data_IF_697138591138
#
_entry.id   IF_697138591138
#
_cell.length_a   1.000
_cell.length_b   1.000
_cell.length_c   1.000
_cell.angle_alpha   90.00
_cell.angle_beta   90.00
_cell.angle_gamma   90.00
#
_symmetry.space_group_name_H-M   'P 1'
#
loop_
_entity.id
_entity.type
_entity.pdbx_description
1 polymer ?
#
# COMPACT_ATOMS: atom_id res chain seq x y z
N UNK A 1 -9.79 5.93 18.15
CA UNK A 1 -9.92 4.97 17.19
C UNK A 1 -9.86 5.47 15.83
N UNK A 2 -8.62 5.28 15.23
CA UNK A 2 -8.62 5.60 14.03
C UNK A 2 -9.85 6.32 12.91
N UNK A 3 -10.04 7.47 12.93
CA UNK A 3 -10.91 7.25 11.48
C UNK A 3 -10.24 8.14 10.41
N UNK A 4 -10.33 7.35 9.69
CA UNK A 4 -9.60 7.81 8.23
C UNK A 4 -8.15 7.06 7.50
N UNK A 5 -7.19 5.98 8.22
CA UNK A 5 -6.24 5.73 7.60
C UNK A 5 -7.10 3.86 7.06
N UNK A 6 -7.10 3.65 5.62
CA UNK A 6 -7.46 2.02 5.69
C UNK A 6 -6.59 1.44 6.43
N UNK A 7 -7.32 0.46 7.21
CA UNK A 7 -5.89 -0.92 7.39
C UNK A 7 -5.17 -1.58 6.21
N UNK A 8 -4.30 -1.55 6.75
CA UNK A 8 -3.14 -2.52 5.92
C UNK A 8 -3.97 -4.13 5.74
N UNK A 9 -4.40 -4.19 6.91
CA UNK A 9 -5.57 -5.69 6.78
C UNK A 9 -6.62 -5.66 6.79
N UNK A 10 -7.13 -6.69 6.44
CA UNK A 10 -8.70 -6.99 6.02
C UNK A 10 -8.94 -8.21 6.66
N UNK A 11 -9.98 -8.46 7.45
CA UNK A 11 -10.21 -9.78 8.19
C UNK A 11 -11.06 -10.56 7.17
N UNK A 12 -10.70 -11.70 7.41
CA UNK A 12 -10.71 -12.91 6.93
C UNK A 12 -12.32 -13.06 6.54
N UNK A 13 -13.45 -12.72 7.23
CA UNK A 13 -14.65 -12.87 7.38
C UNK A 13 -15.45 -11.48 6.94
N UNK A 14 -16.26 -11.09 5.91
CA UNK A 14 -16.91 -10.33 5.99
C UNK A 14 -17.09 -9.54 4.45
N UNK A 15 -17.98 -8.39 4.30
CA UNK A 15 -17.98 -7.19 3.17
C UNK A 15 -17.23 -6.44 3.36
N UNK A 16 -16.34 -5.59 2.74
CA UNK A 16 -15.71 -4.46 3.06
C UNK A 16 -15.97 -3.67 1.40
N UNK A 17 -16.25 -2.33 1.27
CA UNK A 17 -16.35 -1.56 0.47
C UNK A 17 -15.32 -0.83 0.43
N UNK A 18 -14.47 -0.83 -0.90
CA UNK A 18 -13.27 0.02 -1.59
C UNK A 18 -13.38 1.65 -1.27
N UNK A 19 -12.24 1.89 -0.73
CA UNK A 19 -12.60 3.44 -0.68
C UNK A 19 -13.02 3.59 0.64
N UNK A 20 -13.90 2.54 1.19
CA UNK A 20 -14.28 3.17 2.33
C UNK A 20 -14.17 2.50 3.35
N UNK A 21 -14.18 0.89 3.46
CA UNK A 21 -13.50 -0.05 4.45
C UNK A 21 -12.34 -0.27 4.04
N UNK A 22 -11.67 -0.54 2.60
CA UNK A 22 -10.42 -1.28 2.51
C UNK A 22 -9.52 -0.43 1.40
N UNK A 23 -8.40 -0.28 1.41
CA UNK A 23 -7.69 0.25 0.07
C UNK A 23 -7.43 -0.21 -1.28
N UNK A 24 -7.66 0.37 -2.37
CA UNK A 24 -7.56 -0.79 -3.69
C UNK A 24 -6.00 -0.78 -3.33
N UNK A 25 -5.37 -2.60 -3.82
CA UNK A 25 -3.95 -2.36 -3.74
C UNK A 25 -3.94 -4.19 -4.04
N UNK A 26 -3.20 -4.98 -4.14
CA UNK A 26 -2.52 -6.07 -3.78
C UNK A 26 -2.74 -6.42 -2.42
N UNK A 27 -3.19 -7.27 -2.29
CA UNK A 27 -3.56 -8.34 -1.27
C UNK A 27 -2.88 -10.00 -0.87
N UNK A 28 -2.39 -10.27 -0.01
CA UNK A 28 -2.00 -11.63 0.07
C UNK A 28 -2.55 -12.19 1.45
N UNK A 29 -3.26 -13.59 1.00
CA UNK A 29 -3.65 -14.42 2.52
C UNK A 29 -2.50 -15.49 2.51
N UNK A 30 -2.33 -15.75 3.57
CA UNK A 30 -0.95 -16.39 3.63
C UNK A 30 -1.33 -18.59 3.55
N UNK A 31 -2.80 -18.37 3.96
CA UNK A 31 -3.67 -19.78 4.15
C UNK A 31 -5.29 -19.37 3.42
N UNK A 32 -5.30 -19.77 1.95
CA UNK A 32 -6.40 -19.52 2.09
C UNK A 32 -7.32 -20.66 1.62
N UNK A 33 -6.91 -22.10 2.40
CA UNK A 33 -7.40 -23.36 2.31
C UNK A 33 -9.14 -23.21 2.06
N UNK A 34 -9.73 -23.80 1.71
CA UNK A 34 -11.68 -23.67 1.64
C UNK A 34 -12.37 -22.62 1.81
N UNK A 35 -11.35 -21.61 1.58
CA UNK A 35 -11.98 -20.15 1.40
C UNK A 35 -12.76 -19.94 0.34
N UNK A 36 -13.55 -18.64 0.20
CA UNK A 36 -13.63 -17.70 -1.13
C UNK A 36 -13.21 -16.33 -0.63
N UNK A 37 -13.35 -15.60 -2.20
CA UNK A 37 -13.55 -14.53 -1.86
C UNK A 37 -14.32 -14.10 -3.61
N UNK A 38 -14.66 -12.85 -3.34
CA UNK A 38 -15.82 -12.24 -4.20
C UNK A 38 -15.41 -11.14 -4.44
N UNK A 39 -15.07 -10.56 -5.49
CA UNK A 39 -14.89 -8.45 -5.71
C UNK A 39 -15.84 -8.68 -6.27
N UNK A 40 -16.80 -7.02 -6.32
CA UNK A 40 -17.82 -6.25 -6.89
C UNK A 40 -17.15 -5.56 -8.22
N UNK A 41 -16.84 -5.68 -9.20
CA UNK A 41 -16.25 -4.76 -10.72
C UNK A 41 -17.21 -3.18 -10.47
N UNK A 42 -16.67 -2.74 -10.50
CA UNK A 42 -17.04 -1.25 -11.40
C UNK A 42 -17.88 -0.53 -10.17
N UNK A 43 -18.44 0.76 -10.14
CA UNK A 43 -18.68 2.18 -9.53
C UNK A 43 -20.09 1.63 -8.79
N UNK A 44 -20.81 0.74 -9.24
CA UNK A 44 -22.33 0.02 -8.83
C UNK A 44 -22.42 -1.48 -8.04
N UNK A 45 -21.46 -2.30 -8.15
CA UNK A 45 -21.37 -3.81 -7.86
C UNK A 45 -21.44 -4.71 -9.66
N UNK A 46 -20.68 -4.01 -10.52
CA UNK A 46 -21.64 -4.79 -11.66
C UNK A 46 -20.88 -6.68 -11.31
N UNK A 47 -20.06 -7.12 -12.06
CA UNK A 47 -19.98 -8.32 -12.36
C UNK A 47 -19.10 -8.79 -11.45
N UNK A 48 -19.24 -10.18 -10.13
CA UNK A 48 -19.01 -10.33 -9.40
C UNK A 48 -17.74 -11.41 -9.80
N UNK A 49 -16.27 -10.72 -9.56
CA UNK A 49 -14.95 -11.51 -9.77
C UNK A 49 -14.83 -12.62 -8.94
N UNK A 50 -14.58 -13.78 -8.69
CA UNK A 50 -14.66 -14.50 -7.60
C UNK A 50 -14.09 -15.46 -8.06
N UNK A 51 -12.99 -16.21 -6.51
CA UNK A 51 -12.49 -17.60 -6.92
C UNK A 51 -12.89 -18.87 -5.23
N UNK A 52 -13.17 -19.31 -5.79
CA UNK A 52 -14.15 -20.70 -4.92
C UNK A 52 -14.22 -22.06 -5.60
N UNK A 53 -13.82 -22.80 -4.50
CA UNK A 53 -12.73 -22.93 -3.54
C UNK A 53 -11.18 -22.58 -4.00
N UNK A 54 -10.84 -22.27 -2.58
CA UNK A 54 -9.70 -21.83 -2.20
C UNK A 54 -8.44 -22.58 -2.21
N UNK A 55 -7.28 -23.07 -3.14
CA UNK A 55 -6.32 -24.14 -2.96
C UNK A 55 -5.64 -23.72 -1.31
N UNK A 56 -5.11 -24.65 -0.58
CA UNK A 56 -3.88 -24.49 0.45
C UNK A 56 -3.10 -23.72 0.03
N UNK A 57 -2.54 -23.18 1.10
CA UNK A 57 -1.46 -22.20 0.79
C UNK A 57 -1.51 -20.50 0.25
N UNK A 58 -0.48 -19.49 0.08
CA UNK A 58 -1.20 -18.15 -0.20
C UNK A 58 -1.52 -18.12 -1.65
N UNK A 59 -2.62 -17.50 -0.91
CA UNK A 59 -3.32 -16.60 -2.44
C UNK A 59 -3.36 -15.14 -2.37
N UNK A 60 -3.14 -14.13 -3.49
CA UNK A 60 -3.20 -12.91 -3.57
C UNK A 60 -4.19 -12.60 -4.58
N UNK A 61 -4.73 -11.74 -4.04
CA UNK A 61 -5.95 -10.98 -4.79
C UNK A 61 -5.12 -9.38 -5.34
N UNK A 62 -5.69 -8.95 -6.39
CA UNK A 62 -5.40 -7.42 -6.46
C UNK A 62 -7.09 -6.71 -6.58
N UNK A 63 -7.24 -5.91 -5.71
CA UNK A 63 -8.52 -4.92 -5.80
C UNK A 63 -8.46 -3.60 -6.24
N UNK A 64 -9.16 -3.76 -7.75
CA UNK A 64 -8.99 -2.49 -8.11
C UNK A 64 -9.53 -0.91 -7.78
N UNK A 65 -9.16 0.43 -7.72
CA UNK A 65 -9.95 1.23 -7.56
C UNK A 65 -11.19 1.23 -7.85
N UNK A 66 -11.81 0.82 -8.67
CA UNK A 66 -12.95 0.63 -9.43
C UNK A 66 -13.52 -0.06 -8.60
N UNK A 67 -13.27 -1.32 -7.94
CA UNK A 67 -13.69 -2.28 -7.57
C UNK A 67 -15.41 -1.62 -6.33
N UNK A 68 -16.32 -1.87 -6.68
CA UNK A 68 -17.51 -1.12 -4.79
C UNK A 68 -17.15 -1.97 -3.97
N UNK A 69 -17.08 -3.24 -4.38
CA UNK A 69 -16.61 -4.27 -3.11
C UNK A 69 -15.97 -5.72 -2.76
N UNK A 70 -15.12 -5.70 -1.86
CA UNK A 70 -14.76 -7.13 -1.74
C UNK A 70 -15.22 -7.82 -0.80
N UNK A 71 -15.44 -9.34 -0.82
CA UNK A 71 -16.28 -9.70 0.19
C UNK A 71 -15.19 -11.02 0.14
N UNK A 72 -15.10 -11.82 1.17
CA UNK A 72 -14.09 -12.94 1.61
C UNK A 72 -14.74 -13.81 2.91
N UNK A 73 -14.20 -14.76 2.79
CA UNK A 73 -14.48 -15.55 4.20
C UNK A 73 -13.27 -16.89 3.67
N UNK A 74 -12.63 -16.63 4.34
CA UNK A 74 -10.68 -16.94 4.59
C UNK A 74 -10.89 -17.35 6.03
N UNK A 75 -10.23 -18.13 6.82
CA UNK A 75 -9.97 -18.82 8.35
C UNK A 75 -8.51 -17.46 9.05
N UNK A 76 -7.92 -16.82 7.63
CA UNK A 76 -7.03 -15.91 7.95
C UNK A 76 -7.51 -14.24 7.96
N UNK A 77 -6.51 -13.70 7.25
CA UNK A 77 -6.59 -12.08 7.40
C UNK A 77 -5.90 -12.14 6.26
N UNK A 78 -6.22 -11.14 5.29
CA UNK A 78 -5.03 -9.92 4.35
C UNK A 78 -4.37 -9.08 4.00
N UNK A 79 -3.17 -9.36 4.08
CA UNK A 79 -2.53 -8.60 4.05
C UNK A 79 -2.22 -7.78 2.94
N UNK A 80 -1.66 -5.97 2.98
CA UNK A 80 -1.71 -5.32 1.94
C UNK A 80 0.07 -5.35 1.62
N UNK A 81 0.18 -5.90 0.60
CA UNK A 81 1.41 -6.47 -0.02
C UNK A 81 1.91 -5.21 -1.19
N UNK A 82 0.95 -4.44 -1.63
CA UNK A 82 1.57 -3.17 -2.50
C UNK A 82 0.15 -2.44 -3.14
N UNK A 83 0.38 -1.18 -3.26
CA UNK A 83 -0.60 -0.26 -3.37
C UNK A 83 -0.68 -0.82 -5.16
N UNK A 84 -2.15 -0.03 -5.28
CA UNK A 84 -2.72 -0.39 -6.43
C UNK A 84 -2.31 0.38 -7.13
N UNK A 85 -0.89 -0.12 -7.67
CA UNK A 85 0.04 0.47 -9.18
C UNK A 85 -0.87 0.63 -10.25
N UNK A 86 -0.81 1.47 -11.31
CA UNK A 86 -0.88 1.18 -12.77
C UNK A 86 -0.44 0.42 -13.20
N UNK A 87 -1.42 -0.83 -13.09
CA UNK A 87 -1.37 -2.49 -14.21
C UNK A 87 -1.82 -1.83 -15.89
N UNK A 88 -0.29 -1.58 -15.91
CA UNK A 88 -0.70 -1.08 -18.11
C UNK A 88 -1.35 0.62 -18.02
N UNK A 89 -0.87 1.41 -17.96
CA UNK A 89 -0.63 2.76 -18.02
C UNK A 89 -1.90 3.54 -18.78
N UNK A 90 -2.80 2.86 -17.39
CA UNK A 90 -4.24 3.48 -17.82
C UNK A 90 -4.90 4.48 -16.95
N UNK A 91 -5.28 5.52 -17.87
CA UNK A 91 -5.37 6.79 -16.35
C UNK A 91 -5.88 6.31 -14.77
N UNK A 92 -5.40 6.78 -13.87
CA UNK A 92 -5.84 7.15 -12.65
C UNK A 92 -7.14 6.72 -12.54
N UNK A 93 -7.87 5.36 -12.81
CA UNK A 93 -9.44 5.30 -12.28
C UNK A 93 -9.72 5.55 -11.01
N UNK A 94 -10.86 6.37 -11.08
CA UNK A 94 -11.54 6.95 -9.97
C UNK A 94 -11.91 6.44 -9.11
N UNK A 95 -11.79 6.30 -7.85
CA UNK A 95 -11.63 5.76 -6.70
C UNK A 95 -13.18 6.48 -6.33
N UNK A 96 -14.28 5.17 -6.09
CA UNK A 96 -15.20 5.94 -5.20
C UNK A 96 -15.05 6.62 -4.26
N UNK A 97 -15.96 7.79 -3.36
CA UNK A 97 -15.76 8.66 -2.46
C UNK A 97 -16.88 8.44 -1.70
N UNK A 98 -16.53 8.46 -0.25
CA UNK A 98 -17.15 8.37 0.53
C UNK A 98 -17.26 9.53 1.76
N UNK A 99 -18.48 9.60 2.31
CA UNK A 99 -18.53 10.42 3.95
C UNK A 99 -17.74 9.29 4.82
N UNK A 100 -16.61 10.07 5.24
CA UNK A 100 -15.65 9.75 6.52
C UNK A 100 -16.38 9.59 7.56
N UNK A 101 -17.75 9.56 8.03
CA UNK A 101 -18.40 8.83 8.86
C UNK A 101 -19.34 7.78 8.81
N UNK A 102 -19.81 7.34 7.21
CA UNK A 102 -20.59 6.95 7.21
C UNK A 102 -19.79 5.35 7.52
N UNK A 103 -17.94 4.97 7.82
CA UNK A 103 -17.83 3.57 7.77
C UNK A 103 -18.24 3.82 9.67
N UNK A 104 -17.75 4.55 10.55
CA UNK A 104 -17.97 4.38 11.89
C UNK A 104 -19.58 4.19 12.13
N UNK A 105 -20.60 4.85 11.57
CA UNK A 105 -21.80 4.18 11.48
C UNK A 105 -22.27 3.10 11.10
N UNK A 106 -21.73 2.25 9.87
CA UNK A 106 -21.96 1.30 9.46
C UNK A 106 -21.67 0.57 10.54
N UNK A 107 -20.49 0.45 11.02
CA UNK A 107 -19.54 -0.43 12.03
C UNK A 107 -20.75 -0.63 13.22
N UNK A 108 -21.40 0.57 13.70
CA UNK A 108 -22.07 0.58 15.27
C UNK A 108 -23.69 0.13 14.74
N UNK A 109 -24.23 0.35 13.63
CA UNK A 109 -25.50 -1.01 13.07
C UNK A 109 -25.18 -1.88 13.23
N UNK A 110 -24.12 -2.05 12.46
CA UNK A 110 -23.77 -3.77 12.34
C UNK A 110 -23.57 -4.73 14.03
N UNK A 111 -22.77 -3.71 14.48
CA UNK A 111 -22.39 -3.90 16.41
C UNK A 111 -23.58 -4.12 16.98
N UNK A 112 -24.84 -3.50 16.91
CA UNK A 112 -26.11 -2.93 17.25
C UNK A 112 -26.68 -4.27 17.46
N UNK A 113 -26.77 -4.95 16.37
CA UNK A 113 -27.23 -6.47 15.91
C UNK A 113 -26.56 -8.06 15.57
N UNK A 114 -25.27 -7.69 16.12
CA UNK A 114 -24.45 -8.68 15.99
C UNK A 114 -25.39 -9.49 17.36
N UNK A 115 -25.69 -8.85 18.36
CA UNK A 115 -26.68 -10.07 19.60
C UNK A 115 -27.60 -10.85 19.08
N UNK A 116 -28.35 -10.19 18.20
CA UNK A 116 -29.38 -10.62 17.47
C UNK A 116 -29.41 -11.75 16.66
N UNK A 117 -28.34 -11.69 16.17
CA UNK A 117 -28.48 -12.87 14.44
C UNK A 117 -27.66 -13.94 15.60
N UNK A 118 -26.66 -13.58 16.68
CA UNK A 118 -25.64 -14.45 17.36
C UNK A 118 -27.44 -15.30 18.52
N UNK A 119 -28.08 -14.98 18.62
CA UNK A 119 -29.20 -15.29 19.36
C UNK A 119 -29.96 -16.32 18.52
N UNK A 120 -30.07 -15.98 16.59
CA UNK A 120 -30.91 -16.48 16.07
C UNK A 120 -30.71 -18.36 16.08
N UNK A 121 -29.37 -19.06 16.00
CA UNK A 121 -29.52 -20.71 16.46
C UNK A 121 -30.46 -20.93 18.09
N UNK A 122 -29.96 -20.13 19.07
CA UNK A 122 -30.40 -20.32 19.85
C UNK A 122 -32.15 -20.11 20.11
N UNK A 123 -32.66 -19.25 19.49
CA UNK A 123 -34.05 -19.61 18.99
C UNK A 123 -34.95 -20.61 18.47
N UNK A 124 -34.16 -21.05 17.34
CA UNK A 124 -34.32 -22.24 16.47
C UNK A 124 -34.29 -23.26 17.47
N UNK A 125 -33.34 -23.18 18.26
CA UNK A 125 -33.07 -24.57 19.32
C UNK A 125 -34.15 -24.51 20.30
N UNK A 126 -34.40 -23.40 21.03
CA UNK A 126 -35.51 -23.13 21.76
C UNK A 126 -37.13 -23.43 21.17
N UNK A 127 -37.35 -23.07 19.75
CA UNK A 127 -38.27 -23.66 19.31
C UNK A 127 -38.31 -25.46 19.31
N UNK A 128 -37.08 -25.54 19.04
CA UNK A 128 -36.73 -27.30 18.86
C UNK A 128 -37.10 -27.96 20.01
N UNK A 129 -36.78 -27.55 21.16
CA UNK A 129 -36.98 -27.49 22.57
C UNK A 129 -38.66 -27.97 22.69
N UNK A 130 -39.85 -26.87 22.59
CA UNK A 130 -41.09 -26.77 22.49
C UNK A 130 -41.80 -27.61 21.91
N UNK A 131 -41.91 -27.70 20.51
CA UNK A 131 -42.38 -28.77 19.87
C UNK A 131 -42.13 -30.56 20.05
N UNK A 132 -40.86 -31.05 20.77
CA UNK A 132 -40.35 -32.25 21.38
C UNK A 132 -41.46 -33.18 21.75
N UNK A 133 -42.43 -32.54 22.84
CA UNK A 133 -43.13 -32.83 23.39
C UNK A 133 -44.55 -33.92 22.32
N UNK A 134 -44.43 -32.98 20.89
CA UNK A 134 -45.69 -33.31 20.30
C UNK A 134 -45.14 -33.99 18.90
N UNK A 135 -43.89 -33.78 18.35
CA UNK A 135 -43.09 -34.19 17.23
C UNK A 135 -42.27 -35.03 17.72
N UNK A 136 -41.85 -35.36 18.78
CA UNK A 136 -40.60 -36.64 19.08
C UNK A 136 -39.39 -36.00 18.82
N UNK A 137 -38.43 -37.05 19.32
CA UNK A 137 -37.07 -36.77 18.93
C UNK A 137 -36.30 -36.60 17.29
N UNK A 138 -36.78 -36.60 16.22
CA UNK A 138 -36.51 -37.15 15.12
C UNK A 138 -36.93 -35.37 14.72
N UNK A 139 -38.05 -34.54 14.84
CA UNK A 139 -37.86 -33.11 14.80
C UNK A 139 -36.96 -32.20 16.00
N UNK A 140 -36.12 -32.60 17.09
CA UNK A 140 -34.77 -31.94 17.64
C UNK A 140 -34.23 -32.00 16.81
N UNK A 141 -34.04 -33.37 16.61
CA UNK A 141 -32.85 -33.70 15.60
C UNK A 141 -32.49 -32.51 14.07
N UNK A 142 -33.69 -32.70 13.66
CA UNK A 142 -33.51 -31.36 12.18
C UNK A 142 -33.71 -30.29 12.50
N UNK A 143 -33.75 -29.73 13.89
CA UNK A 143 -33.96 -28.59 14.60
C UNK A 143 -32.69 -28.22 15.06
N UNK A 144 -31.82 -28.88 15.29
CA UNK A 144 -30.28 -28.98 15.90
C UNK A 144 -29.68 -29.11 14.85
N UNK A 145 -29.95 -29.97 13.48
CA UNK A 145 -28.98 -29.87 12.26
C UNK A 145 -29.23 -28.28 11.96
N UNK A 146 -30.38 -27.77 12.05
CA UNK A 146 -30.62 -26.40 11.67
C UNK A 146 -30.15 -25.38 12.01
N UNK A 147 -30.47 -25.23 13.31
CA UNK A 147 -29.11 -24.66 14.30
C UNK A 147 -27.94 -24.66 14.06
N UNK A 148 -27.30 -25.83 14.01
CA UNK A 148 -25.53 -25.68 13.70
C UNK A 148 -25.53 -24.82 12.01
N UNK A 149 -26.33 -25.23 11.14
CA UNK A 149 -26.08 -24.77 9.59
C UNK A 149 -26.79 -23.46 9.98
N UNK A 150 -27.34 -22.68 10.91
CA UNK A 150 -27.44 -21.55 11.19
C UNK A 150 -26.31 -20.55 11.48
N UNK A 151 -25.71 -20.79 12.73
CA UNK A 151 -24.62 -20.87 13.20
C UNK A 151 -23.63 -20.95 12.63
N UNK A 152 -23.21 -21.65 11.58
CA UNK A 152 -22.24 -21.76 10.82
C UNK A 152 -22.20 -20.51 9.41
N UNK A 153 -23.33 -20.41 8.63
CA UNK A 153 -23.96 -19.72 7.81
C UNK A 153 -24.45 -18.19 7.94
N UNK A 154 -25.30 -18.06 8.99
CA UNK A 154 -25.99 -16.86 9.27
C UNK A 154 -25.51 -15.54 9.76
N UNK A 155 -24.26 -15.40 10.88
CA UNK A 155 -23.66 -14.37 11.12
C UNK A 155 -22.66 -13.73 10.35
N UNK A 156 -22.12 -13.95 9.33
CA UNK A 156 -21.84 -13.32 8.44
C UNK A 156 -22.74 -12.86 7.50
N UNK A 157 -23.18 -13.87 5.88
CA UNK A 157 -24.23 -13.57 5.30
C UNK A 157 -25.37 -12.55 5.66
N UNK A 158 -25.92 -12.75 6.63
CA UNK A 158 -26.65 -12.31 7.20
C UNK A 158 -26.63 -10.42 7.35
N UNK A 159 -25.77 -10.25 8.02
CA UNK A 159 -24.84 -8.73 8.39
C UNK A 159 -24.05 -8.44 7.20
N UNK A 160 -23.77 -9.04 6.32
CA UNK A 160 -23.26 -8.71 5.06
C UNK A 160 -24.18 -8.23 3.94
N UNK A 161 -24.96 -9.02 3.75
CA UNK A 161 -26.19 -8.58 2.92
C UNK A 161 -27.32 -7.41 3.66
N UNK A 162 -27.30 -7.29 4.92
CA UNK A 162 -27.99 -6.13 5.29
C UNK A 162 -27.02 -4.70 4.89
N UNK A 163 -25.35 -4.98 5.38
CA UNK A 163 -24.61 -3.02 5.33
C UNK A 163 -24.43 -3.25 3.71
N UNK A 164 -24.52 -3.58 3.19
CA UNK A 164 -24.82 -3.53 1.58
C UNK A 164 -26.24 -3.07 0.90
N UNK A 165 -27.83 -3.25 1.65
CA UNK A 165 -28.76 -2.93 1.88
C UNK A 165 -28.78 -1.93 1.99
N UNK A 166 -27.97 -1.37 3.63
CA UNK A 166 -28.24 0.16 4.53
C UNK A 166 -27.61 1.16 3.43
N UNK A 167 -26.08 0.36 2.63
CA UNK A 167 -25.38 1.18 2.23
C UNK A 167 -25.99 2.21 0.65
N UNK A 168 -27.09 0.60 0.03
CA UNK A 168 -27.60 1.19 -1.21
C UNK A 168 -29.04 2.15 -0.47
N UNK A 169 -29.64 2.29 0.47
CA UNK A 169 -30.25 3.09 1.12
C UNK A 169 -29.78 4.65 1.70
N UNK A 170 -28.90 4.64 1.27
CA UNK A 170 -27.78 5.62 1.98
C UNK A 170 -27.04 6.34 0.42
N UNK A 171 -27.74 5.93 -0.25
CA UNK A 171 -26.63 6.82 -1.89
C UNK A 171 -26.52 8.13 -1.52
N UNK A 172 -27.07 8.91 -1.19
CA UNK A 172 -26.53 10.34 -0.57
C UNK A 172 -25.29 10.29 0.36
N UNK A 173 -24.53 9.40 0.47
CA UNK A 173 -23.67 9.33 1.34
C UNK A 173 -21.62 8.75 0.88
N UNK A 174 -22.20 8.45 -0.47
CA UNK A 174 -21.42 8.01 -1.32
C UNK A 174 -21.27 7.75 -2.89
N UNK A 175 -20.51 8.83 -3.43
CA UNK A 175 -20.22 9.02 -4.52
C UNK A 175 -19.19 8.32 -5.88
N UNK A 176 -20.02 7.78 -6.52
CA UNK A 176 -19.25 6.80 -7.53
C UNK A 176 -18.91 7.57 -8.81
N UNK A 177 -18.05 7.27 -9.82
CA UNK A 177 -17.28 7.98 -10.96
C UNK A 177 -18.81 8.40 -11.54
N UNK A 178 -19.37 7.04 -11.89
CA UNK A 178 -20.66 7.80 -12.61
C UNK A 178 -21.35 9.20 -12.39
N UNK A 179 -21.22 9.52 -10.72
CA UNK A 179 -21.89 10.80 -10.40
C UNK A 179 -21.42 12.15 -11.05
N UNK A 180 -20.27 11.72 -11.90
CA UNK A 180 -19.47 13.03 -12.53
C UNK A 180 -19.38 13.39 -14.16
N UNK A 181 -19.33 14.03 -14.16
CA UNK A 181 -19.28 14.84 -15.66
C UNK A 181 -17.80 14.28 -16.16
N UNK A 182 -16.88 15.02 -17.23
CA UNK A 182 -15.72 14.85 -17.78
C UNK A 182 -14.76 15.62 -16.87
N UNK A 183 -15.08 17.08 -16.96
CA UNK A 183 -14.22 17.94 -16.52
C UNK A 183 -14.05 17.73 -14.84
N UNK A 184 -15.69 17.18 -14.21
CA UNK A 184 -15.45 16.70 -12.80
C UNK A 184 -14.69 15.60 -12.50
N UNK A 185 -14.56 14.70 -13.26
CA UNK A 185 -13.87 13.59 -12.73
C UNK A 185 -12.14 14.03 -13.47
N UNK A 186 -12.07 14.68 -13.88
CA UNK A 186 -10.17 15.31 -14.11
C UNK A 186 -9.66 16.08 -13.03
N UNK A 187 -10.95 16.76 -12.65
CA UNK A 187 -11.15 17.48 -10.94
C UNK A 187 -10.38 16.47 -9.85
N UNK A 188 -11.62 15.51 -9.97
CA UNK A 188 -11.21 14.39 -9.17
C UNK A 188 -10.12 13.55 -8.75
N UNK A 189 -10.01 13.13 -9.85
CA UNK A 189 -8.44 12.39 -10.22
C UNK A 189 -7.44 13.11 -9.60
N UNK A 190 -7.29 14.50 -9.65
CA UNK A 190 -6.46 15.56 -9.34
C UNK A 190 -6.61 15.52 -7.48
N UNK A 191 -7.28 15.58 -7.10
CA UNK A 191 -7.65 15.48 -5.49
C UNK A 191 -7.05 14.67 -4.94
N UNK A 192 -7.68 13.27 -5.48
CA UNK A 192 -7.02 12.02 -5.03
C UNK A 192 -5.63 11.43 -5.22
N UNK A 193 -4.78 11.76 -6.66
CA UNK A 193 -3.45 12.17 -6.50
C UNK A 193 -2.77 13.11 -5.18
N UNK A 194 -3.43 13.71 -5.38
CA UNK A 194 -2.49 14.89 -4.36
C UNK A 194 -2.93 14.19 -2.76
N UNK A 195 -4.22 14.04 -2.50
CA UNK A 195 -4.53 13.31 -1.20
C UNK A 195 -3.65 11.97 -0.92
N UNK A 196 -3.65 11.41 -1.68
CA UNK A 196 -2.54 10.08 -2.05
C UNK A 196 -1.05 10.10 -2.02
N UNK A 197 -0.36 11.37 -2.56
CA UNK A 197 0.67 11.92 -2.25
C UNK A 197 1.31 12.13 -1.12
N UNK A 198 0.18 13.22 -0.11
CA UNK A 198 0.37 13.30 0.82
C UNK A 198 -0.04 11.97 1.99
N UNK A 199 -0.57 10.72 1.76
CA UNK A 199 -0.95 10.00 2.49
C UNK A 199 0.26 8.71 2.66
N UNK A 200 0.98 8.30 1.60
CA UNK A 200 2.25 7.68 0.96
C UNK A 200 3.11 8.65 1.65
N UNK A 201 3.44 9.70 2.05
CA UNK A 201 5.07 9.90 1.81
C UNK A 201 5.25 9.36 3.28
N UNK A 202 6.75 9.35 3.15
CA UNK A 202 7.52 9.18 4.42
C UNK A 202 7.40 10.20 5.65
N UNK A 203 7.44 11.13 5.22
CA UNK A 203 7.30 12.34 6.30
C UNK A 203 5.83 12.03 7.12
N UNK A 204 4.98 11.81 6.07
CA UNK A 204 3.50 11.28 7.17
C UNK A 204 3.43 10.13 8.13
N UNK A 205 4.30 8.99 6.78
CA UNK A 205 3.83 8.04 8.18
C UNK A 205 4.80 7.63 9.13
N UNK A 206 5.91 8.63 9.22
CA UNK A 206 6.94 8.95 10.31
C UNK A 206 6.05 9.59 11.16
N UNK A 207 5.62 10.37 11.28
CA UNK A 207 4.74 11.48 12.06
C UNK A 207 5.39 12.29 12.03
N UNK A 208 6.46 12.71 11.07
CA UNK A 208 6.60 14.36 10.96
C UNK A 208 5.72 15.65 10.75
N UNK A 209 4.84 14.81 9.49
CA UNK A 209 3.60 15.67 9.81
C UNK A 209 2.63 15.75 10.54
N UNK A 210 1.09 16.36 10.86
CA UNK A 210 0.34 15.90 11.82
C UNK A 210 -0.49 15.01 11.38
N UNK A 211 0.49 13.57 11.42
CA UNK A 211 -0.74 12.53 10.69
C UNK A 211 -2.00 12.39 11.42
N UNK A 212 -2.56 12.54 12.22
CA UNK A 212 -3.73 12.35 12.83
C UNK A 212 -4.60 13.37 12.10
N UNK A 213 -4.24 14.70 12.41
CA UNK A 213 -4.84 15.45 11.59
C UNK A 213 -4.85 15.69 9.74
N UNK A 214 -4.00 14.96 9.49
CA UNK A 214 -4.02 14.47 7.69
C UNK A 214 -5.27 13.18 7.91
N UNK A 215 -5.12 11.93 8.68
CA UNK A 215 -6.15 11.39 8.75
C UNK A 215 -7.24 11.33 9.05
N UNK A 216 -7.50 12.49 9.07
CA UNK A 216 -9.01 13.14 9.61
C UNK A 216 -9.43 14.22 8.52
N UNK A 217 -8.60 15.01 8.27
CA UNK A 217 -8.75 15.86 7.10
C UNK A 217 -8.89 16.38 5.92
N UNK A 218 -8.00 15.50 5.20
CA UNK A 218 -7.66 14.90 3.75
C UNK A 218 -9.06 13.87 3.71
N UNK A 219 -9.30 13.75 4.29
CA UNK A 219 -10.71 12.29 3.90
C UNK A 219 -12.27 13.26 3.44
N UNK A 220 -11.85 14.46 4.98
CA UNK A 220 -13.33 15.32 4.81
C UNK A 220 -13.08 16.26 3.86
N UNK A 221 -11.97 17.13 3.23
CA UNK A 221 -11.66 17.58 1.75
C UNK A 221 -12.25 16.68 0.86
N UNK A 222 -11.37 15.29 0.99
CA UNK A 222 -11.79 15.13 -0.71
C UNK A 222 -13.62 14.80 -0.57
N UNK A 223 -14.25 14.19 0.18
CA UNK A 223 -16.02 14.37 0.17
C UNK A 223 -16.60 15.56 0.24
N UNK A 224 -15.62 16.66 0.44
CA UNK A 224 -16.70 17.79 0.91
C UNK A 224 -16.34 18.49 -1.12
N UNK A 225 -15.45 18.08 -1.55
CA UNK A 225 -14.98 18.65 -2.87
C UNK A 225 -15.64 17.83 -3.62
N UNK A 226 -15.46 16.49 -3.31
CA UNK A 226 -16.67 15.67 -4.25
C UNK A 226 -18.16 15.81 -4.67
N UNK A 227 -18.66 16.11 -3.54
CA UNK A 227 -20.32 16.38 -3.38
C UNK A 227 -20.31 18.00 -4.08
N UNK A 228 -19.48 18.63 -3.88
CA UNK A 228 -19.43 19.75 -4.89
C UNK A 228 -19.53 19.79 -6.25
N UNK A 229 -17.71 18.74 -6.91
CA UNK A 229 -18.31 18.70 -7.98
C UNK A 229 -19.76 17.62 -8.52
N UNK A 230 -20.32 16.46 -7.81
CA UNK A 230 -20.96 15.62 -8.57
C UNK A 230 -22.75 17.27 -8.32
N UNK A 231 -22.34 17.65 -7.21
CA UNK A 231 -23.12 18.85 -7.86
C UNK A 231 -23.78 19.23 -9.13
N UNK A 232 -21.97 19.96 -9.09
CA UNK A 232 -21.66 20.63 -10.54
C UNK A 232 -22.21 20.11 -11.61
N UNK A 233 -21.97 18.78 -12.15
CA UNK A 233 -22.07 18.07 -12.99
C UNK A 233 -23.10 17.84 -13.12
N UNK A 234 -24.09 17.45 -11.78
CA UNK A 234 -25.77 17.09 -12.18
C UNK A 234 -26.33 18.24 -12.44
N UNK A 235 -25.97 19.58 -12.58
CA UNK A 235 -26.91 21.15 -13.02
C UNK A 235 -25.94 21.38 -14.18
N UNK A 236 -25.01 21.11 -14.67
CA UNK A 236 -24.32 21.19 -15.87
C UNK A 236 -25.52 19.99 -17.22
N UNK A 237 -25.25 18.77 -16.49
CA UNK A 237 -26.41 18.08 -17.48
C UNK A 237 -28.26 18.80 -17.51
N UNK A 238 -28.57 19.20 -16.50
CA UNK A 238 -29.76 19.41 -16.19
C UNK A 238 -30.04 20.71 -17.48
N UNK A 239 -28.69 21.99 -17.51
CA UNK A 239 -28.81 23.00 -18.07
C UNK A 239 -28.51 22.85 -19.88
N UNK A 240 -27.31 22.02 -19.92
CA UNK A 240 -27.32 20.92 -21.34
C UNK A 240 -28.74 20.36 -21.85
N UNK A 241 -29.39 20.26 -20.74
CA UNK A 241 -30.55 19.09 -21.89
C UNK A 241 -31.87 20.78 -21.84
N UNK A 242 -32.19 21.52 -20.86
CA UNK A 242 -32.64 22.75 -21.41
C UNK A 242 -31.99 23.58 -22.12
N UNK A 243 -30.92 23.59 -22.56
CA UNK A 243 -30.20 24.54 -23.85
C UNK A 243 -30.58 23.98 -25.34
N UNK A 244 -30.88 22.74 -25.29
CA UNK A 244 -31.22 22.00 -26.65
C UNK A 244 -32.63 22.99 -27.54
N UNK A 245 -32.58 22.87 -28.98
CA UNK A 245 -32.76 24.18 -29.32
C UNK A 245 -34.00 25.00 -29.03
N UNK A 246 -33.24 25.86 -27.62
CA UNK A 246 -34.01 26.73 -26.66
C UNK A 246 -33.76 27.79 -27.68
N UNK A 247 -35.44 28.82 -27.63
CA UNK A 247 -35.26 29.97 -27.83
C UNK A 247 -33.94 31.22 -27.50
N UNK A 248 -34.07 32.10 -28.17
CA UNK A 248 -32.79 32.95 -27.49
C UNK A 248 -33.29 33.39 -25.75
N UNK A 249 -34.51 33.68 -25.94
CA UNK A 249 -35.62 34.25 -24.57
C UNK A 249 -34.88 32.84 -22.99
N UNK A 250 -34.93 31.79 -23.43
CA UNK A 250 -34.30 30.95 -22.68
C UNK A 250 -32.92 30.89 -22.32
N UNK A 251 -32.50 31.07 -23.32
CA UNK A 251 -30.78 31.34 -23.54
C UNK A 251 -30.12 32.62 -22.43
N UNK A 252 -31.27 33.38 -22.58
CA UNK A 252 -31.17 34.76 -22.03
C UNK A 252 -31.12 34.43 -20.18
N UNK A 253 -32.59 33.76 -20.15
CA UNK A 253 -32.51 33.58 -19.18
C UNK A 253 -31.94 32.54 -18.12
N UNK A 254 -30.97 31.85 -18.88
CA UNK A 254 -30.49 30.20 -18.36
C UNK A 254 -28.58 31.86 -17.77
N UNK A 255 -28.32 32.65 -18.36
CA UNK A 255 -26.89 33.20 -18.21
C UNK A 255 -26.74 33.63 -17.12
N UNK A 256 -27.49 33.86 -15.78
CA UNK A 256 -27.27 34.21 -14.77
C UNK A 256 -26.56 32.95 -13.99
N UNK A 257 -27.50 32.33 -14.13
CA UNK A 257 -27.39 30.51 -13.22
C UNK A 257 -25.80 30.05 -13.63
N UNK A 258 -25.84 30.39 -15.13
CA UNK A 258 -23.94 29.85 -15.82
C UNK A 258 -23.44 30.43 -15.36
N UNK A 259 -23.11 31.70 -15.21
CA UNK A 259 -22.21 32.81 -14.04
C UNK A 259 -22.22 32.40 -12.59
N UNK A 260 -23.37 31.58 -11.93
CA UNK A 260 -23.44 31.39 -10.59
C UNK A 260 -22.76 29.92 -10.58
N UNK A 261 -22.73 29.28 -11.66
CA UNK A 261 -22.13 28.16 -11.63
C UNK A 261 -20.22 28.17 -12.05
N UNK A 262 -19.91 28.91 -12.92
CA UNK A 262 -18.82 29.39 -12.86
C UNK A 262 -18.28 29.72 -12.06
N UNK A 263 -18.68 30.61 -11.27
CA UNK A 263 -18.27 30.89 -9.55
C UNK A 263 -17.82 29.93 -9.02
N UNK A 264 -18.48 28.89 -9.32
CA UNK A 264 -18.46 27.81 -7.84
C UNK A 264 -17.12 26.92 -8.49
N UNK A 265 -17.02 26.71 -9.27
CA UNK A 265 -16.31 25.56 -10.37
C UNK A 265 -15.32 26.14 -10.18
N UNK A 266 -14.59 27.47 -10.49
CA UNK A 266 -13.73 28.56 -10.09
C UNK A 266 -13.05 28.15 -8.40
N UNK A 267 -13.92 28.63 -7.67
CA UNK A 267 -13.72 28.10 -6.23
C UNK A 267 -13.44 27.15 -5.65
N UNK A 268 -13.97 25.68 -6.43
CA UNK A 268 -13.43 24.31 -6.19
C UNK A 268 -12.36 24.36 -6.60
N UNK A 269 -11.94 24.38 -7.86
CA UNK A 269 -10.43 24.98 -8.48
C UNK A 269 -9.66 25.07 -7.81
N UNK A 270 -9.63 26.33 -7.30
CA UNK A 270 -8.81 27.16 -6.23
C UNK A 270 -8.52 25.99 -4.79
N UNK A 271 -9.55 25.11 -4.36
CA UNK A 271 -9.51 24.41 -3.44
C UNK A 271 -8.51 23.00 -3.84
N UNK A 272 -8.75 22.76 -5.38
CA UNK A 272 -7.77 21.28 -5.51
C UNK A 272 -6.37 22.18 -5.92
N UNK A 273 -6.47 22.85 -6.34
CA UNK A 273 -4.67 24.08 -6.59
C UNK A 273 -4.38 23.85 -5.33
N UNK A 274 -5.12 24.05 -4.06
CA UNK A 274 -4.38 24.42 -2.53
C UNK A 274 -4.05 22.94 -1.95
N UNK A 275 -4.94 21.83 -2.47
CA UNK A 275 -4.31 20.52 -1.77
C UNK A 275 -3.12 19.98 -3.00
N UNK A 276 -3.34 20.20 -4.33
CA UNK A 276 -2.07 20.17 -5.09
C UNK A 276 -0.83 20.53 -4.46
N UNK A 277 -0.72 21.98 -4.34
CA UNK A 277 0.23 22.77 -3.63
C UNK A 277 0.84 22.14 -2.25
N UNK A 278 -0.06 21.56 -1.41
CA UNK A 278 0.58 20.90 -0.41
C UNK A 278 0.90 19.96 -0.58
N UNK A 279 0.42 19.02 -1.62
CA UNK A 279 1.03 17.38 -1.98
C UNK A 279 2.16 17.83 -2.30
N UNK A 280 2.98 18.79 -3.45
CA UNK A 280 4.06 19.18 -3.89
C UNK A 280 4.94 19.73 -2.66
N UNK A 281 4.79 20.51 -1.64
CA UNK A 281 5.45 20.71 -0.56
C UNK A 281 6.12 19.83 0.54
N UNK A 282 4.98 18.34 0.84
CA UNK A 282 5.15 17.14 1.20
C UNK A 282 5.95 16.17 0.28
N UNK A 283 6.23 16.14 -0.86
CA UNK A 283 7.23 16.03 -1.91
C UNK A 283 8.61 16.05 -1.71
N UNK A 284 8.38 17.56 -1.64
CA UNK A 284 9.74 18.70 -1.31
C UNK A 284 10.32 18.01 0.68
N UNK A 285 9.60 17.90 1.21
CA UNK A 285 9.16 17.44 2.49
C UNK A 285 10.26 15.98 2.52
N UNK A 286 9.82 14.83 1.46
CA UNK A 286 10.25 13.44 1.54
C UNK A 286 11.65 13.37 1.13
N UNK A 287 11.98 14.31 -0.27
CA UNK A 287 13.11 14.55 -0.63
C UNK A 287 14.56 15.05 0.38
N UNK A 288 13.77 15.96 1.21
CA UNK A 288 14.98 16.78 1.98
C UNK A 288 15.14 15.66 2.96
N UNK A 289 14.35 14.85 3.54
CA UNK A 289 14.46 13.39 4.54
C UNK A 289 14.96 12.88 3.66
N UNK A 290 15.23 12.39 2.63
CA UNK A 290 15.88 10.99 1.96
C UNK A 290 17.49 11.88 2.15
N UNK A 291 17.23 13.16 1.49
CA UNK A 291 18.69 13.66 1.61
C UNK A 291 19.66 13.91 2.67
N UNK A 292 18.68 14.24 3.65
CA UNK A 292 19.13 14.08 5.29
C UNK A 292 20.09 12.84 5.77
N UNK A 293 19.14 12.00 5.31
CA UNK A 293 19.42 10.42 5.91
C UNK A 293 21.07 9.97 4.89
N UNK A 294 21.00 10.25 3.83
CA UNK A 294 22.06 9.60 3.02
C UNK A 294 22.99 10.75 3.79
N UNK A 295 23.51 12.20 4.27
CA UNK A 295 24.29 12.48 4.94
C UNK A 295 24.17 11.61 6.53
N UNK A 296 23.68 11.75 6.85
CA UNK A 296 23.74 10.95 8.24
C UNK A 296 24.62 9.34 7.57
N UNK A 297 24.47 9.13 6.99
CA UNK A 297 24.72 7.48 6.32
C UNK A 297 26.46 7.93 6.15
N UNK A 298 26.76 8.82 5.15
CA UNK A 298 27.89 9.54 4.65
C UNK A 298 28.74 9.90 6.05
N UNK A 299 28.14 10.45 6.96
CA UNK A 299 29.24 11.08 8.00
C UNK A 299 29.13 10.07 9.08
N UNK A 300 28.42 9.09 8.98
CA UNK A 300 28.29 7.25 9.90
C UNK A 300 29.74 6.53 9.41
N UNK A 301 30.06 6.62 8.00
CA UNK A 301 31.14 6.26 7.37
C UNK A 301 32.24 6.73 7.22
N UNK A 302 31.94 8.25 7.27
CA UNK A 302 33.49 8.84 7.19
C UNK A 302 34.67 8.46 8.39
N UNK A 303 34.46 7.79 9.36
CA UNK A 303 35.97 7.18 9.99
C UNK A 303 36.57 6.34 9.01
N UNK A 304 35.79 5.52 8.59
CA UNK A 304 36.29 4.75 7.83
C UNK A 304 37.45 5.05 6.78
N UNK A 305 36.57 6.22 6.16
CA UNK A 305 37.82 6.97 5.12
C UNK A 305 38.95 7.95 5.72
N UNK A 306 38.69 8.43 6.66
CA UNK A 306 39.93 8.93 8.08
C UNK A 306 40.95 7.68 8.28
N UNK A 307 40.46 6.77 8.55
CA UNK A 307 41.40 5.23 8.73
C UNK A 307 42.25 5.15 7.72
N UNK A 308 41.37 4.80 6.64
CA UNK A 308 42.11 4.34 5.14
C UNK A 308 43.00 5.87 4.83
N UNK A 309 42.93 6.94 5.38
CA UNK A 309 44.34 8.01 5.19
C UNK A 309 44.80 7.61 5.90
N UNK A 310 44.51 7.40 7.19
CA UNK A 310 46.02 7.05 8.26
C UNK A 310 46.69 5.99 7.83
N UNK A 311 46.49 5.04 7.84
CA UNK A 311 46.94 3.59 7.07
C UNK A 311 47.91 4.26 5.40
N UNK A 312 47.07 4.92 4.45
CA UNK A 312 48.08 5.55 3.83
C UNK A 312 49.35 6.30 3.98
N UNK A 313 49.22 7.30 5.13
CA UNK A 313 50.13 8.05 5.63
C UNK A 313 51.32 7.26 6.54
N UNK A 314 50.75 5.93 7.36
CA UNK A 314 51.79 5.10 7.31
C UNK A 314 52.60 4.40 6.30
N UNK A 315 52.02 3.69 5.23
CA UNK A 315 52.38 3.38 4.61
C UNK A 315 53.88 3.97 3.97
N UNK A 316 53.27 5.39 3.73
CA UNK A 316 54.33 5.76 3.08
C UNK A 316 55.37 6.50 3.66
N UNK A 317 54.75 6.40 4.85
CA UNK A 317 56.25 6.60 6.13
C UNK A 317 56.90 5.42 6.32
N UNK A 318 56.74 4.67 6.01
CA UNK A 318 57.29 3.21 5.96
C UNK A 318 57.93 2.87 4.73
N UNK A 319 58.03 3.41 3.50
CA UNK A 319 58.82 2.98 2.77
C UNK A 319 60.60 3.39 2.46
N UNK A 320 60.75 4.78 3.29
CA UNK A 320 62.19 4.79 3.26
C UNK A 320 62.94 3.64 4.16
N UNK A 321 62.31 3.24 5.14
CA UNK A 321 62.48 2.19 6.00
C UNK A 321 63.03 0.38 5.08
N UNK A 322 62.15 0.45 4.01
CA UNK A 322 62.17 -0.83 2.78
C UNK A 322 63.46 -0.30 1.94
N UNK A 323 63.44 0.93 1.33
CA UNK A 323 64.51 1.17 0.54
C UNK A 323 65.79 1.38 1.23
N UNK A 324 66.30 1.01 2.42
CA UNK A 324 67.29 0.53 3.44
C UNK A 324 67.19 -0.76 3.91
N UNK A 325 66.15 -1.46 3.88
CA UNK A 325 66.32 -2.90 3.84
C UNK A 325 66.67 -3.89 2.43
N UNK A 326 66.67 -2.81 1.32
CA UNK A 326 66.75 -3.01 -0.04
C UNK A 326 68.20 -2.56 -0.22
N UNK A 327 68.85 -1.54 0.10
CA UNK A 327 70.17 -1.19 -0.15
C UNK A 327 70.75 -2.35 0.52
N UNK A 328 70.51 -2.42 1.93
CA UNK A 328 71.33 -3.35 2.75
C UNK A 328 71.26 -4.81 1.75
N UNK A 329 70.22 -5.25 1.32
CA UNK A 329 69.93 -6.62 0.50
C UNK A 329 71.60 -6.62 -0.88
N UNK A 330 71.22 -5.89 -1.10
CA UNK A 330 71.93 -5.28 -2.41
C UNK A 330 73.68 -5.56 -2.14
N UNK A 331 73.73 -4.96 -0.45
CA UNK A 331 75.31 -4.98 -0.54
C UNK A 331 75.91 -6.03 0.11
N UNK A 332 74.83 -7.40 0.83
CA UNK A 332 74.69 -8.63 1.31
C UNK A 332 75.22 -9.03 -0.19
N UNK A 333 74.21 -9.06 -1.32
CA UNK A 333 74.28 -9.86 -2.19
C UNK A 333 75.96 -9.48 -2.95
N UNK A 334 76.12 -8.22 -3.08
CA UNK A 334 77.31 -7.92 -3.56
C UNK A 334 79.06 -8.75 -2.79
N UNK A 335 78.57 -8.68 -1.82
CA UNK A 335 79.52 -9.27 -0.06
C UNK A 335 80.06 -10.98 -0.59
N UNK A 336 78.66 -11.42 -0.63
CA UNK A 336 78.62 -13.24 -1.39
C UNK A 336 78.97 -13.25 -2.30
N UNK A 337 79.06 -12.42 -3.79
CA UNK A 337 79.72 -12.55 -5.03
C UNK A 337 81.06 -12.15 -4.76
N UNK A 338 81.14 -11.51 -4.07
CA UNK A 338 82.93 -11.01 -3.98
C UNK A 338 83.29 -12.33 -3.08
N UNK A 339 83.10 -13.15 -1.87
CA UNK A 339 83.48 -14.19 -1.70
C UNK A 339 83.63 -15.49 -2.27
N UNK A 340 82.43 -15.86 -3.40
CA UNK A 340 81.92 -16.32 -4.35
C UNK A 340 83.53 -16.51 -5.08
N UNK A 341 83.67 -15.28 -6.02
CA UNK A 341 84.51 -15.01 -6.45
C UNK A 341 86.25 -15.45 -5.98
N UNK A 342 86.63 -14.95 -4.94
CA UNK A 342 87.51 -14.86 -3.78
C UNK A 342 87.72 -16.73 -3.87
N UNK A 343 86.72 -17.39 -3.12
CA UNK A 343 87.19 -18.95 -3.13
C UNK A 343 86.78 -19.75 -5.22
N UNK A 344 86.92 -19.24 -5.76
CA UNK A 344 86.71 -19.78 -7.05
C UNK A 344 88.11 -19.45 -7.93
N UNK A 345 88.79 -18.49 -7.44
CA UNK A 345 90.19 -18.01 -7.32
C UNK A 345 91.21 -19.40 -6.52
N UNK A 346 90.86 -18.98 -5.24
CA UNK A 346 91.42 -20.08 -4.47
C UNK A 346 91.05 -21.77 -5.15
N UNK A 347 90.05 -22.00 -5.70
CA UNK A 347 89.80 -23.39 -6.01
C UNK A 347 90.78 -23.34 -7.21
N UNK A 348 91.09 -22.94 -8.25
CA UNK A 348 91.65 -22.67 -9.41
C UNK A 348 93.14 -22.69 -9.23
N UNK A 349 93.79 -22.58 -7.86
CA UNK A 349 95.46 -22.46 -7.59
C UNK A 349 95.46 -23.86 -6.84
N UNK A 350 94.67 -25.00 -6.79
CA UNK A 350 94.71 -26.57 -6.56
C UNK A 350 95.55 -26.75 -7.76
N UNK A 351 96.73 -27.49 -7.52
CA UNK A 351 97.56 -27.52 -8.98
C UNK A 351 96.42 -29.48 -9.15
N UNK A 352 96.39 -30.10 -10.37
CA UNK A 352 95.64 -31.45 -10.76
C UNK A 352 96.51 -32.42 -9.83
N UNK A 353 95.80 -32.73 -9.14
CA UNK A 353 95.97 -34.67 -8.22
C UNK A 353 96.71 -35.15 -9.43
N UNK A 354 98.16 -35.85 -9.45
CA UNK A 354 98.65 -36.49 -9.99
C UNK A 354 98.01 -38.10 -10.07
N UNK A 355 97.45 -38.57 -10.69
CA UNK A 355 97.34 -40.30 -10.12
C UNK A 355 98.99 -40.96 -9.88
N UNK A 356 99.18 -40.83 -8.95
CA UNK A 356 100.44 -41.62 -7.82
C UNK A 356 100.19 -43.20 -8.03
N UNK A 357 100.50 -44.39 -8.88
CA UNK A 357 101.17 -46.06 -8.81
C UNK A 357 101.25 -46.46 -7.69
N UNK A 358 101.11 -48.02 -7.48
CA UNK A 358 101.14 -48.65 -6.64
C UNK A 358 102.21 -49.30 -5.93
N UNK A 359 101.82 -50.01 -4.67
CA UNK A 359 103.19 -51.06 -4.28
C UNK A 359 102.27 -50.97 -3.02
N UNK A 360 102.55 -52.49 -1.95
CA UNK A 360 103.08 -54.04 -2.35
C UNK A 360 101.76 -54.57 -2.10
#
# INVERSE_FOLDING_TARGET
MTSGAWSNSIPGIGTYFVGIDVAPGRYRCEDGKGGWWVRFTGPGGGEPVGSWPLPAGPTEIVIAPTDFAFETHVTTYWRRVANAGPEDGSPHELRPVADPTLRAELDTLVARRRPLVWLAPLTVLAIGLLGAPVLGSLWLMGLAMMAILVALGSPAVSLDLQRARELARRRDRYLTPEDFDDDARELLARVQAAVDTVRDSEVNREGLLDSVDNAVTLPRQEWEIAQVLARQSRLRIEQDEAGSPSLPEVSAALRPFREKLDLSVRAVTRRVEALERYAERTRAADEALRAHRRLEALQARAHEYDDLLADTVRDDLALPAIERLTEQSDELVRTLRSRLAEAAEAGGELPPSTPGDPAP
#
